data_IF_667018548475
#
_entry.id   IF_667018548475
#
_cell.length_a   1.000
_cell.length_b   1.000
_cell.length_c   1.000
_cell.angle_alpha   90.00
_cell.angle_beta   90.00
_cell.angle_gamma   90.00
#
_symmetry.space_group_name_H-M   'P 1'
#
loop_
_entity.id
_entity.type
_entity.pdbx_description
1 polymer ?
#
# COMPACT_ATOMS: atom_id res chain seq x y z
N UNK A 1 -3.68 23.94 -12.06
CA UNK A 1 -2.33 23.73 -11.75
C UNK A 1 -1.75 24.34 -12.91
N UNK A 2 -2.06 25.79 -13.95
CA UNK A 2 -1.56 26.17 -14.84
C UNK A 2 -0.92 27.61 -14.30
N UNK A 3 -1.58 28.07 -12.97
CA UNK A 3 -1.38 29.13 -12.54
C UNK A 3 -1.95 29.99 -12.74
N UNK A 4 -3.14 29.87 -13.48
CA UNK A 4 -4.23 30.98 -13.61
C UNK A 4 -5.02 31.39 -12.75
N UNK A 5 -5.09 30.76 -11.67
CA UNK A 5 -5.83 31.22 -10.62
C UNK A 5 -5.15 31.46 -9.31
N UNK A 6 -5.30 32.49 -8.90
CA UNK A 6 -4.55 32.78 -7.68
C UNK A 6 -5.74 33.33 -6.01
N UNK A 7 -5.49 32.41 -5.15
CA UNK A 7 -6.35 32.67 -4.22
C UNK A 7 -5.77 33.58 -3.49
N UNK A 8 -6.95 34.27 -2.59
CA UNK A 8 -6.66 35.40 -1.74
C UNK A 8 -6.95 35.10 -0.30
N UNK A 9 -6.18 35.28 0.61
CA UNK A 9 -6.19 35.14 1.92
C UNK A 9 -7.61 35.56 3.02
N UNK A 10 -8.04 36.79 1.51
CA UNK A 10 -9.51 36.94 2.37
C UNK A 10 -10.35 36.58 1.96
N UNK A 11 -10.39 35.45 1.56
CA UNK A 11 -11.47 34.16 1.92
C UNK A 11 -10.74 33.46 2.40
N UNK A 12 -11.49 32.91 3.68
CA UNK A 12 -11.47 31.72 5.07
C UNK A 12 -10.60 30.71 3.94
N UNK A 13 -11.23 29.71 3.05
CA UNK A 13 -10.88 28.31 2.89
C UNK A 13 -10.84 28.46 0.68
N UNK A 14 -10.59 27.50 0.70
CA UNK A 14 -10.07 27.05 -0.79
C UNK A 14 -11.42 26.93 -1.27
N UNK A 15 -12.49 26.76 -1.02
CA UNK A 15 -13.83 26.77 -1.16
C UNK A 15 -14.48 27.94 -1.62
N UNK A 16 -14.37 28.76 -0.73
CA UNK A 16 -14.89 30.37 -0.63
C UNK A 16 -14.06 30.82 -1.83
N UNK A 17 -12.73 30.55 -2.06
CA UNK A 17 -11.64 31.04 -3.57
C UNK A 17 -12.81 30.64 -4.63
N UNK A 18 -13.04 29.22 -4.69
CA UNK A 18 -13.36 28.66 -5.72
C UNK A 18 -15.13 29.20 -6.16
N UNK A 19 -15.75 29.40 -5.09
CA UNK A 19 -16.96 29.63 -5.09
C UNK A 19 -17.13 31.45 -5.82
N UNK A 20 -16.20 32.33 -5.43
CA UNK A 20 -15.39 33.59 -5.80
C UNK A 20 -15.44 33.92 -7.12
N UNK A 21 -14.61 32.76 -7.74
CA UNK A 21 -14.29 32.45 -8.96
C UNK A 21 -15.24 32.07 -10.09
N UNK A 22 -16.07 31.32 -9.38
CA UNK A 22 -17.08 31.09 -9.89
C UNK A 22 -18.20 32.19 -10.31
N UNK A 23 -18.26 32.90 -9.56
CA UNK A 23 -19.36 33.70 -9.28
C UNK A 23 -18.96 35.28 -10.18
N UNK A 24 -17.79 35.72 -10.19
CA UNK A 24 -17.23 36.20 -11.10
C UNK A 24 -17.52 35.80 -12.83
N UNK A 25 -17.17 34.31 -12.98
CA UNK A 25 -17.40 34.21 -14.48
C UNK A 25 -18.92 34.25 -14.46
N UNK A 26 -19.83 34.01 -13.86
CA UNK A 26 -21.06 33.26 -14.46
C UNK A 26 -21.76 34.29 -13.41
N UNK A 27 -21.67 35.04 -12.69
CA UNK A 27 -22.43 36.19 -12.09
C UNK A 27 -23.26 35.46 -11.48
N UNK A 28 -24.59 36.09 -10.66
CA UNK A 28 -25.25 35.87 -9.87
C UNK A 28 -26.06 34.47 -9.41
N UNK A 29 -25.70 33.52 -10.41
CA UNK A 29 -26.12 32.54 -11.00
C UNK A 29 -25.32 31.11 -9.85
N UNK A 30 -24.07 32.02 -10.16
CA UNK A 30 -22.92 30.74 -9.48
C UNK A 30 -22.82 30.90 -7.65
N UNK A 31 -23.98 31.88 -7.38
CA UNK A 31 -24.38 31.77 -5.75
C UNK A 31 -25.16 30.73 -5.33
N UNK A 32 -25.90 30.27 -6.24
CA UNK A 32 -26.75 29.20 -5.82
C UNK A 32 -25.94 27.65 -5.56
N UNK A 33 -24.40 27.62 -5.86
CA UNK A 33 -23.68 26.41 -5.92
C UNK A 33 -24.06 25.67 -4.24
N UNK A 34 -23.49 26.98 -3.49
CA UNK A 34 -23.80 26.67 -1.77
C UNK A 34 -24.93 26.36 -1.28
N UNK A 35 -26.16 26.54 -1.88
CA UNK A 35 -27.72 26.22 -1.16
C UNK A 35 -27.53 24.50 -1.06
N UNK A 36 -28.03 24.53 0.64
CA UNK A 36 -28.55 22.90 0.77
C UNK A 36 -26.90 22.76 1.30
N UNK A 37 -25.98 23.14 1.22
CA UNK A 37 -24.57 22.58 1.03
C UNK A 37 -23.65 23.01 2.51
N UNK A 38 -23.14 22.51 3.12
CA UNK A 38 -22.26 22.65 4.05
C UNK A 38 -20.31 22.57 4.16
N UNK A 39 -19.69 22.88 4.27
CA UNK A 39 -18.42 22.32 4.65
C UNK A 39 -17.88 21.35 4.75
N UNK A 40 -18.54 20.82 5.96
CA UNK A 40 -19.05 19.95 6.78
C UNK A 40 -19.30 18.48 5.36
N UNK A 41 -20.16 18.71 4.29
CA UNK A 41 -20.59 17.47 3.69
C UNK A 41 -19.87 17.30 2.31
N UNK A 42 -19.46 18.78 2.24
CA UNK A 42 -18.23 19.14 1.03
C UNK A 42 -17.41 18.56 1.44
N UNK A 43 -16.49 18.93 2.48
CA UNK A 43 -15.06 18.36 2.66
C UNK A 43 -14.73 16.97 3.20
N UNK A 44 -15.91 16.10 3.27
CA UNK A 44 -16.16 14.53 3.41
C UNK A 44 -16.73 13.90 2.00
N UNK A 45 -17.18 14.69 1.09
CA UNK A 45 -17.09 14.35 -0.62
C UNK A 45 -15.48 14.59 -1.05
N UNK A 46 -14.91 15.57 -0.77
CA UNK A 46 -14.24 15.76 -1.54
C UNK A 46 -12.76 15.09 -0.97
N UNK A 47 -12.83 14.72 0.01
CA UNK A 47 -11.81 13.53 0.57
C UNK A 47 -12.40 11.95 -0.15
N UNK A 48 -13.61 11.40 0.06
CA UNK A 48 -13.97 10.39 -0.66
C UNK A 48 -13.85 10.61 -1.85
N UNK A 49 -13.58 11.17 -3.28
CA UNK A 49 -13.37 11.46 -4.29
C UNK A 49 -11.88 11.15 -4.84
N UNK A 50 -11.31 12.05 -4.15
CA UNK A 50 -9.94 12.16 -3.67
C UNK A 50 -9.12 10.59 -3.26
N UNK A 51 -9.79 9.82 -2.66
CA UNK A 51 -8.94 8.76 -2.02
C UNK A 51 -9.98 7.61 -2.94
N UNK A 52 -10.95 7.66 -3.87
CA UNK A 52 -11.44 6.50 -4.60
C UNK A 52 -11.07 6.72 -5.90
N UNK A 53 -10.03 7.59 -6.25
CA UNK A 53 -8.75 7.80 -7.24
C UNK A 53 -7.61 7.54 -7.31
N UNK A 54 -7.05 7.64 -5.61
CA UNK A 54 -5.91 7.67 -5.14
C UNK A 54 -5.66 5.86 -5.15
N UNK A 55 -6.75 5.62 -4.69
CA UNK A 55 -7.05 3.95 -4.38
C UNK A 55 -6.83 3.04 -5.69
N UNK A 56 -6.99 3.35 -7.23
CA UNK A 56 -6.73 2.87 -7.98
C UNK A 56 -5.14 2.77 -8.61
N UNK A 57 -4.85 4.04 -8.07
CA UNK A 57 -3.49 4.05 -8.77
C UNK A 57 -2.61 3.08 -7.89
N UNK A 58 -2.73 3.27 -6.75
CA UNK A 58 -2.24 2.04 -5.82
C UNK A 58 -2.82 0.94 -6.01
N UNK A 59 -3.47 0.53 -6.73
CA UNK A 59 -4.32 -1.03 -6.60
C UNK A 59 -3.38 -1.55 -8.30
N UNK A 60 -3.13 -0.21 -9.43
CA UNK A 60 -2.38 -0.18 -10.43
C UNK A 60 -0.73 -0.57 -10.18
N UNK A 61 -0.11 -0.17 -8.97
CA UNK A 61 1.09 -0.23 -8.59
C UNK A 61 1.35 -1.74 -8.05
N UNK A 62 0.32 -2.26 -7.51
CA UNK A 62 0.38 -3.68 -7.08
C UNK A 62 0.10 -5.02 -7.93
N UNK A 63 -0.77 -4.61 -9.06
CA UNK A 63 -0.84 -5.39 -10.43
C UNK A 63 0.83 -5.72 -10.76
N UNK A 64 0.96 -4.15 -11.12
CA UNK A 64 2.35 -4.26 -11.77
C UNK A 64 3.56 -4.97 -10.71
N UNK A 65 3.65 -5.04 -9.85
CA UNK A 65 4.06 -6.22 -9.19
C UNK A 65 4.03 -7.37 -8.89
N UNK A 66 2.85 -7.47 -9.05
CA UNK A 66 2.57 -8.49 -9.33
C UNK A 66 2.62 -9.56 -10.63
N UNK A 67 2.55 -8.99 -11.59
CA UNK A 67 3.20 -9.14 -12.71
C UNK A 67 4.54 -9.27 -13.11
N UNK A 68 5.39 -8.40 -12.36
CA UNK A 68 7.16 -8.50 -12.52
C UNK A 68 7.26 -9.77 -11.70
N UNK A 69 6.70 -10.16 -10.56
CA UNK A 69 6.97 -11.20 -9.57
C UNK A 69 6.72 -12.49 -10.05
N UNK A 70 5.72 -12.73 -11.37
CA UNK A 70 5.13 -13.60 -11.83
C UNK A 70 5.93 -14.08 -13.27
N UNK A 71 6.82 -12.23 -13.49
CA UNK A 71 7.65 -12.74 -15.03
C UNK A 71 8.89 -13.28 -14.23
N UNK A 72 9.43 -12.99 -13.46
CA UNK A 72 10.87 -13.44 -12.63
C UNK A 72 10.38 -15.38 -11.94
N UNK A 73 8.90 -15.59 -11.48
CA UNK A 73 8.82 -16.68 -11.11
C UNK A 73 9.10 -17.57 -12.71
N UNK A 74 8.21 -16.91 -13.33
CA UNK A 74 8.59 -18.04 -14.69
C UNK A 74 9.91 -18.68 -15.38
N UNK A 75 10.95 -17.51 -15.46
CA UNK A 75 11.92 -17.54 -15.67
C UNK A 75 12.96 -18.46 -14.69
N UNK A 76 12.48 -18.94 -13.56
CA UNK A 76 13.25 -19.36 -12.42
C UNK A 76 12.45 -20.71 -11.93
N UNK A 77 11.74 -21.56 -12.86
CA UNK A 77 11.33 -22.20 -12.48
C UNK A 77 12.28 -23.82 -11.87
N UNK A 78 13.36 -23.75 -12.70
CA UNK A 78 14.30 -24.55 -12.41
C UNK A 78 15.64 -24.16 -11.62
N UNK A 79 15.72 -22.95 -10.99
CA UNK A 79 16.80 -22.46 -10.57
C UNK A 79 16.49 -23.02 -9.03
N UNK A 80 17.28 -23.60 -8.45
CA UNK A 80 17.04 -23.84 -6.87
C UNK A 80 17.86 -23.49 -5.63
N UNK A 81 17.49 -22.93 -4.83
CA UNK A 81 18.20 -22.57 -3.78
C UNK A 81 17.59 -23.69 -2.43
N UNK A 82 18.82 -22.91 -1.39
CA UNK A 82 18.27 -23.10 -0.06
C UNK A 82 16.89 -22.88 0.24
N UNK A 83 16.04 -23.14 0.98
CA UNK A 83 14.94 -22.90 1.97
C UNK A 83 15.56 -22.54 3.16
N UNK A 84 15.02 -21.35 3.84
CA UNK A 84 15.23 -20.85 5.37
C UNK A 84 14.28 -21.00 6.13
N UNK A 85 14.80 -21.84 7.40
CA UNK A 85 13.86 -21.28 8.69
C UNK A 85 14.72 -20.79 9.71
N UNK A 86 14.57 -20.02 10.81
CA UNK A 86 15.44 -19.47 11.41
C UNK A 86 16.68 -19.15 11.36
N UNK A 87 16.46 -18.11 9.75
CA UNK A 87 17.77 -18.56 8.60
C UNK A 87 18.49 -19.67 8.98
N UNK A 88 18.37 -20.77 8.93
CA UNK A 88 19.07 -21.84 9.21
C UNK A 88 18.65 -22.62 7.58
N UNK A 89 19.41 -23.52 7.09
CA UNK A 89 19.65 -23.95 5.54
C UNK A 89 18.27 -25.44 5.87
N UNK A 90 17.32 -24.84 5.60
CA UNK A 90 16.34 -26.46 6.14
C UNK A 90 15.99 -27.22 4.82
N UNK A 91 15.34 -27.04 3.84
CA UNK A 91 14.98 -27.71 2.26
C UNK A 91 15.33 -27.46 1.26
N UNK A 92 16.02 -28.07 -0.17
CA UNK A 92 15.47 -27.31 -1.33
C UNK A 92 14.31 -26.59 -1.79
N UNK A 93 14.59 -25.79 -2.40
CA UNK A 93 12.92 -25.12 -2.83
C UNK A 93 13.66 -24.16 -4.03
N UNK A 94 12.70 -24.47 -4.97
CA UNK A 94 12.65 -23.31 -6.49
C UNK A 94 12.69 -21.71 -5.95
N UNK A 95 13.83 -20.68 -6.43
CA UNK A 95 13.14 -19.59 -6.69
C UNK A 95 11.93 -19.04 -6.90
N UNK A 96 11.18 -20.09 -8.21
CA UNK A 96 9.90 -19.31 -8.15
C UNK A 96 8.71 -19.97 -7.19
N UNK A 97 9.39 -20.75 -6.50
CA UNK A 97 8.27 -21.20 -5.28
C UNK A 97 8.38 -20.26 -4.42
N UNK A 98 9.75 -19.62 -3.73
CA UNK A 98 10.11 -18.74 -2.94
C UNK A 98 9.45 -17.18 -3.08
N UNK A 99 9.77 -16.70 -4.30
CA UNK A 99 9.37 -15.34 -5.26
C UNK A 99 7.50 -15.09 -4.89
N UNK A 100 6.83 -16.44 -5.35
CA UNK A 100 5.52 -16.25 -5.50
C UNK A 100 4.80 -16.56 -4.32
N UNK A 101 5.83 -16.92 -3.28
CA UNK A 101 5.14 -16.62 -1.32
C UNK A 101 4.75 -14.83 -1.21
N UNK A 102 5.50 -14.12 -1.83
CA UNK A 102 5.61 -12.74 -1.81
C UNK A 102 4.19 -12.05 -2.65
N UNK A 103 4.16 -13.03 -3.54
CA UNK A 103 3.05 -12.56 -4.92
C UNK A 103 1.87 -12.63 -4.12
N UNK A 104 1.38 -14.05 -2.82
CA UNK A 104 0.66 -14.49 -1.91
C UNK A 104 0.31 -13.13 -1.05
N UNK A 105 0.80 -12.48 -0.83
CA UNK A 105 1.01 -11.47 0.22
C UNK A 105 0.45 -10.43 -0.41
N UNK A 106 1.55 -9.78 -1.42
CA UNK A 106 0.80 -8.62 -1.95
C UNK A 106 -0.89 -9.07 -2.68
N UNK A 107 -1.28 -9.78 -3.30
CA UNK A 107 -2.59 -10.70 -3.29
C UNK A 107 -4.07 -10.18 -2.48
N UNK A 108 -3.16 -10.26 -1.30
CA UNK A 108 -4.05 -10.27 -0.53
C UNK A 108 -4.38 -9.22 0.19
N UNK A 109 -2.66 -8.06 -0.49
CA UNK A 109 -3.01 -6.75 0.17
C UNK A 109 -4.18 -5.88 -1.05
N UNK A 110 -3.91 -6.14 -2.40
CA UNK A 110 -4.92 -6.29 -3.11
C UNK A 110 -6.36 -6.20 -2.59
N UNK A 111 -6.55 -7.37 -2.48
CA UNK A 111 -8.23 -7.81 -1.85
C UNK A 111 -8.76 -6.59 -0.70
N UNK A 112 -7.63 -6.71 0.62
CA UNK A 112 -7.94 -5.80 1.22
C UNK A 112 -8.12 -4.66 1.06
N UNK A 113 -7.29 -3.66 -0.04
CA UNK A 113 -7.22 -2.29 -0.60
C UNK A 113 -8.71 -2.18 -1.37
N UNK A 114 -9.41 -3.05 -2.45
CA UNK A 114 -10.25 -3.22 -3.00
C UNK A 114 -11.45 -3.49 -2.06
N UNK A 115 -11.58 -4.06 -0.80
CA UNK A 115 -12.69 -3.95 -0.33
C UNK A 115 -12.77 -2.69 0.99
N UNK A 116 -11.40 -1.68 1.44
CA UNK A 116 -11.76 -0.84 2.26
C UNK A 116 -11.85 0.42 1.29
N UNK A 117 -11.73 0.28 -0.36
CA UNK A 117 -12.19 1.23 -1.34
C UNK A 117 -13.93 1.10 -1.36
N UNK A 118 -14.25 -0.07 -0.84
CA UNK A 118 -15.53 -0.12 -1.31
C UNK A 118 -16.75 0.71 -0.28
N UNK A 119 -16.18 1.09 1.39
CA UNK A 119 -16.40 1.89 2.25
C UNK A 119 -16.13 3.58 1.73
N UNK A 120 -15.55 3.87 0.82
CA UNK A 120 -15.17 5.46 0.53
C UNK A 120 -16.63 5.75 -0.73
N UNK A 121 -17.09 4.41 -1.29
CA UNK A 121 -18.12 4.39 -2.48
C UNK A 121 -19.70 4.80 -2.01
N UNK A 122 -19.39 5.78 -1.00
CA UNK A 122 -20.84 6.45 -0.60
C UNK A 122 -21.00 7.78 -0.41
N UNK A 123 -21.69 8.74 -1.39
CA UNK A 123 -21.60 10.33 -1.28
C UNK A 123 -22.39 10.66 0.16
N UNK A 124 -21.46 11.46 0.99
CA UNK A 124 -22.31 11.91 2.09
C UNK A 124 -22.38 13.90 1.79
N UNK A 125 -22.62 13.89 0.58
CA UNK A 125 -23.15 15.20 -0.19
C UNK A 125 -24.53 15.68 -0.23
N UNK A 126 -25.28 16.67 0.25
CA UNK A 126 -26.62 16.81 1.21
C UNK A 126 -26.85 16.28 2.22
N UNK A 127 -25.92 16.19 3.16
CA UNK A 127 -25.95 15.92 4.68
C UNK A 127 -25.91 17.07 5.55
N UNK A 128 -25.66 18.36 4.89
CA UNK A 128 -25.20 19.97 5.10
C UNK A 128 -24.01 19.82 6.22
N UNK A 129 -24.45 20.53 7.86
CA UNK A 129 -23.41 20.26 8.64
C UNK A 129 -23.85 19.08 9.26
N UNK A 130 -24.83 18.81 9.26
CA UNK A 130 -25.21 17.05 9.84
C UNK A 130 -26.98 16.93 10.18
N UNK A 131 -27.97 17.26 9.28
CA UNK A 131 -29.37 17.25 9.61
C UNK A 131 -29.43 17.15 8.50
N UNK A 132 -28.71 17.19 7.39
CA UNK A 132 -29.43 17.75 6.16
C UNK A 132 -30.17 18.93 6.14
N UNK A 133 -31.42 18.82 5.27
CA UNK A 133 -31.66 20.34 4.35
C UNK A 133 -32.90 20.11 4.10
N UNK A 134 -33.54 21.51 4.05
CA UNK A 134 -35.36 21.42 3.66
C UNK A 134 -35.24 21.64 2.18
N UNK A 135 -34.76 21.78 1.57
CA UNK A 135 -34.60 21.66 0.12
C UNK A 135 -34.19 20.81 -0.14
N UNK A 136 -35.02 20.46 -1.42
CA UNK A 136 -35.52 19.28 -2.16
C UNK A 136 -34.60 18.97 -3.19
N UNK A 137 -33.46 18.46 -2.58
CA UNK A 137 -32.36 18.00 -3.33
C UNK A 137 -32.33 16.80 -3.33
N UNK A 138 -31.66 16.49 -4.86
CA UNK A 138 -31.91 14.86 -5.43
C UNK A 138 -30.40 14.50 -4.83
N UNK A 139 -30.22 13.63 -4.17
CA UNK A 139 -29.27 13.02 -3.25
C UNK A 139 -28.61 11.66 -4.47
N UNK A 140 -29.78 11.23 -4.88
CA UNK A 140 -29.21 9.96 -6.18
C UNK A 140 -28.65 10.38 -7.29
N UNK A 141 -28.93 11.95 -7.67
CA UNK A 141 -28.86 12.25 -8.75
C UNK A 141 -27.31 12.96 -8.78
N UNK A 142 -27.06 13.68 -7.42
CA UNK A 142 -25.77 14.10 -7.46
C UNK A 142 -24.81 12.80 -7.13
N UNK A 143 -24.96 11.86 -6.37
CA UNK A 143 -24.64 10.76 -6.17
C UNK A 143 -24.13 9.97 -7.28
N UNK A 144 -24.63 9.18 -8.35
CA UNK A 144 -24.61 8.98 -9.40
C UNK A 144 -23.51 9.69 -10.59
N UNK A 145 -24.01 11.43 -10.67
CA UNK A 145 -23.18 11.79 -11.71
C UNK A 145 -21.57 12.16 -10.92
N UNK A 146 -21.55 12.07 -9.78
CA UNK A 146 -20.21 12.02 -8.89
C UNK A 146 -19.26 10.65 -8.76
N UNK A 147 -19.85 9.81 -9.28
CA UNK A 147 -20.05 8.28 -9.55
C UNK A 147 -19.47 7.30 -8.14
N UNK A 148 -20.43 7.70 -7.18
CA UNK A 148 -20.60 6.57 -6.17
C UNK A 148 -22.07 6.14 -6.46
N UNK A 149 -21.97 4.89 -5.46
CA UNK A 149 -22.77 3.89 -5.67
C UNK A 149 -24.38 4.53 -5.11
N UNK A 150 -23.73 5.18 -4.18
CA UNK A 150 -25.20 5.19 -3.52
C UNK A 150 -25.05 7.05 -2.59
N UNK A 151 -26.13 7.70 -2.62
CA UNK A 151 -25.83 8.41 -1.21
C UNK A 151 -25.78 7.74 0.39
N UNK A 152 -25.30 8.52 1.56
CA UNK A 152 -24.90 7.68 2.10
C UNK A 152 -26.34 7.65 3.02
N UNK A 153 -26.77 6.87 4.23
CA UNK A 153 -27.76 6.62 5.05
C UNK A 153 -28.54 7.64 5.78
N UNK A 154 -27.24 7.97 6.80
CA UNK A 154 -27.34 8.44 8.05
C UNK A 154 -26.38 10.16 7.74
N UNK A 155 -27.17 11.51 8.11
CA UNK A 155 -26.32 12.68 7.73
C UNK A 155 -25.54 12.79 8.92
N UNK A 156 -25.66 12.69 9.94
CA UNK A 156 -24.71 12.77 11.13
C UNK A 156 -23.38 12.05 10.53
N UNK A 157 -23.42 10.61 10.80
CA UNK A 157 -22.68 9.70 10.41
C UNK A 157 -21.69 10.48 9.11
N UNK A 158 -22.69 10.35 8.29
CA UNK A 158 -21.90 11.21 6.78
C UNK A 158 -20.84 11.99 6.82
N UNK A 159 -21.27 13.12 7.84
CA UNK A 159 -19.86 13.84 8.35
C UNK A 159 -18.82 13.61 8.92
N UNK A 160 -19.18 12.96 9.84
CA UNK A 160 -18.51 12.26 11.11
C UNK A 160 -17.50 11.21 10.10
N UNK A 161 -17.26 10.11 9.37
CA UNK A 161 -17.41 8.87 8.82
C UNK A 161 -15.85 9.13 8.63
N UNK A 162 -14.74 8.76 9.02
CA UNK A 162 -13.54 8.31 8.39
C UNK A 162 -12.81 6.99 8.61
N UNK A 163 -14.24 5.87 8.87
CA UNK A 163 -13.71 4.57 9.17
C UNK A 163 -12.79 4.02 7.87
N UNK A 164 -13.46 4.39 6.76
CA UNK A 164 -12.94 3.99 5.33
C UNK A 164 -11.54 4.68 5.30
N UNK A 165 -10.85 5.86 5.81
CA UNK A 165 -9.92 6.52 5.68
C UNK A 165 -8.70 5.38 6.50
N UNK A 166 -9.22 4.83 7.83
CA UNK A 166 -8.74 4.04 8.80
C UNK A 166 -8.48 2.82 8.25
N UNK A 167 -9.45 2.06 7.57
CA UNK A 167 -9.35 0.75 7.27
C UNK A 167 -8.04 1.17 5.41
N UNK A 168 -8.39 1.84 4.53
CA UNK A 168 -7.47 1.88 3.67
C UNK A 168 -6.16 2.25 4.37
N UNK A 169 -5.65 3.26 5.28
CA UNK A 169 -4.52 3.29 6.09
C UNK A 169 -3.76 2.19 6.78
N UNK A 170 -5.10 0.81 7.15
CA UNK A 170 -4.41 -0.15 7.74
C UNK A 170 -3.97 -1.31 6.63
N UNK A 171 -4.60 -1.39 5.21
CA UNK A 171 -4.10 -1.87 4.11
C UNK A 171 -2.69 -1.23 4.01
N UNK A 172 -2.38 0.06 3.91
CA UNK A 172 -1.30 0.57 3.50
C UNK A 172 -0.23 0.14 4.64
N UNK A 173 -0.21 -0.08 5.82
CA UNK A 173 0.50 -0.55 7.14
C UNK A 173 0.95 -1.76 6.94
N UNK A 174 0.08 -3.19 6.26
CA UNK A 174 0.16 -4.26 6.28
C UNK A 174 0.80 -4.21 4.35
N UNK A 175 0.64 -3.76 3.52
CA UNK A 175 1.32 -3.65 2.11
C UNK A 175 2.78 -3.30 2.94
N UNK A 176 3.20 -2.02 3.76
CA UNK A 176 4.61 -1.40 4.36
C UNK A 176 5.42 -2.89 5.12
N UNK A 177 4.67 -3.73 5.76
CA UNK A 177 5.14 -4.94 6.35
C UNK A 177 5.42 -5.76 5.59
N UNK A 178 4.71 -6.10 3.95
CA UNK A 178 5.59 -6.97 3.27
C UNK A 178 6.47 -6.81 2.56
N UNK A 179 6.53 -5.57 2.38
CA UNK A 179 7.63 -4.61 1.62
C UNK A 179 8.56 -4.92 2.42
N UNK A 180 8.54 -4.36 3.30
CA UNK A 180 10.15 -4.59 4.78
C UNK A 180 10.47 -5.70 4.59
N UNK A 181 9.54 -7.01 4.85
CA UNK A 181 9.89 -8.51 5.21
C UNK A 181 10.65 -8.75 3.39
N UNK A 182 10.11 -8.30 2.33
CA UNK A 182 11.04 -8.49 1.17
C UNK A 182 12.10 -8.09 1.47
N UNK A 183 12.19 -6.13 1.34
CA UNK A 183 13.55 -5.88 1.37
C UNK A 183 14.51 -6.84 2.31
N UNK A 184 14.17 -6.76 3.67
CA UNK A 184 14.80 -7.48 4.59
C UNK A 184 15.76 -9.19 3.73
N UNK A 185 14.86 -9.57 2.64
CA UNK A 185 15.36 -10.96 2.23
C UNK A 185 16.29 -10.37 0.86
N UNK A 186 16.15 -8.90 0.65
CA UNK A 186 17.09 -8.10 -0.31
C UNK A 186 18.50 -8.12 0.23
N UNK A 187 17.87 -7.29 1.08
CA UNK A 187 19.03 -7.13 1.96
C UNK A 187 20.61 -7.84 1.95
N UNK A 188 19.82 -9.75 2.97
CA UNK A 188 20.30 -10.54 2.91
C UNK A 188 21.11 -10.99 1.88
N UNK A 189 20.23 -11.31 0.97
CA UNK A 189 20.69 -12.12 -0.27
C UNK A 189 21.35 -11.61 -0.92
N UNK A 190 21.45 -10.25 -1.06
CA UNK A 190 22.67 -9.13 -1.90
C UNK A 190 24.07 -9.26 -1.21
N UNK A 191 23.94 -9.47 0.32
CA UNK A 191 25.21 -9.39 0.93
C UNK A 191 26.13 -9.86 0.51
N UNK A 192 27.59 -9.39 0.90
CA UNK A 192 28.60 -11.01 0.43
C UNK A 192 28.50 -12.11 0.50
N UNK A 193 28.40 -12.23 1.70
CA UNK A 193 27.94 -13.30 2.56
C UNK A 193 27.21 -14.21 1.71
N UNK A 194 25.84 -13.95 1.32
CA UNK A 194 25.16 -15.36 0.52
C UNK A 194 25.39 -14.68 -1.06
N UNK A 195 25.55 -13.31 -1.43
CA UNK A 195 25.55 -13.22 -3.05
C UNK A 195 24.52 -13.89 -3.33
N UNK A 196 23.44 -14.26 -3.64
CA UNK A 196 22.34 -14.75 -4.47
C UNK A 196 21.73 -13.89 -5.43
N UNK A 197 21.57 -12.75 -5.12
CA UNK A 197 20.92 -11.68 -6.21
C UNK A 197 21.97 -10.39 -5.90
N UNK A 198 21.82 -9.84 -6.73
CA UNK A 198 22.56 -8.36 -7.58
C UNK A 198 21.59 -7.52 -7.77
N UNK A 199 21.47 -6.14 -7.12
CA UNK A 199 20.51 -5.11 -7.36
C UNK A 199 21.74 -4.42 -8.37
N UNK A 200 21.03 -3.79 -9.62
CA UNK A 200 20.96 -2.77 -10.29
C UNK A 200 21.56 -1.40 -9.68
N UNK A 201 22.69 -0.77 -10.38
CA UNK A 201 23.37 0.12 -9.85
C UNK A 201 22.36 1.77 -9.61
N UNK A 202 20.91 1.41 -10.45
CA UNK A 202 20.34 2.66 -10.19
C UNK A 202 19.31 2.49 -8.63
N UNK A 203 19.53 1.36 -7.85
CA UNK A 203 18.88 0.97 -6.92
C UNK A 203 20.09 0.33 -6.29
N UNK A 204 21.17 1.21 -5.77
CA UNK A 204 22.21 0.76 -4.85
C UNK A 204 23.22 1.97 -5.28
N UNK A 205 23.81 2.27 -3.81
CA UNK A 205 24.43 3.53 -3.95
C UNK A 205 26.38 2.65 -3.31
N UNK A 206 27.08 3.29 -3.60
CA UNK A 206 28.35 2.78 -3.91
C UNK A 206 29.02 3.58 -2.43
N UNK A 207 30.17 2.84 -1.72
CA UNK A 207 31.20 3.31 -1.07
C UNK A 207 32.01 5.39 -1.30
N UNK A 208 32.17 5.64 -0.78
CA UNK A 208 33.12 7.12 -1.16
C UNK A 208 34.94 6.66 -1.04
N UNK A 209 34.55 5.74 0.07
CA UNK A 209 35.78 5.14 0.24
C UNK A 209 36.12 3.73 0.16
N UNK A 210 35.18 2.73 -0.26
CA UNK A 210 35.59 1.78 -0.64
C UNK A 210 34.71 1.05 -2.34
N UNK A 211 35.76 1.13 -2.55
CA UNK A 211 35.21 1.35 -4.56
C UNK A 211 34.44 0.06 -4.40
N UNK A 212 35.07 -1.35 -3.85
CA UNK A 212 33.73 -2.65 -4.29
C UNK A 212 32.77 -2.29 -3.08
N UNK A 213 32.37 -1.51 -2.41
CA UNK A 213 30.75 -1.81 -1.45
C UNK A 213 30.20 -1.34 -2.40
N UNK A 214 28.96 -1.67 -2.82
CA UNK A 214 27.72 -1.75 -3.01
C UNK A 214 26.60 -2.17 -2.00
N UNK A 215 25.71 -0.46 -1.53
CA UNK A 215 24.63 -0.92 -0.78
C UNK A 215 23.31 -0.79 -1.24
N UNK A 216 22.44 -1.29 -0.62
CA UNK A 216 20.57 -2.02 -0.81
C UNK A 216 19.87 -0.92 -0.20
N UNK A 217 20.70 0.20 -0.41
CA UNK A 217 19.94 1.52 -0.06
C UNK A 217 18.41 1.56 -0.50
N UNK A 218 17.83 2.04 -1.50
CA UNK A 218 16.70 1.51 -1.90
C UNK A 218 15.82 0.44 -1.07
N UNK A 219 16.56 -1.07 -1.10
CA UNK A 219 15.45 -1.66 -0.01
C UNK A 219 15.45 -1.29 1.42
N UNK A 220 16.86 -0.59 2.05
CA UNK A 220 16.78 -0.46 3.53
C UNK A 220 15.69 1.15 3.77
N UNK A 221 15.76 1.85 2.73
CA UNK A 221 14.75 2.93 2.53
C UNK A 221 13.06 2.90 2.98
N UNK A 222 13.36 1.47 1.83
CA UNK A 222 11.80 1.28 1.99
C UNK A 222 11.33 0.10 3.23
N UNK A 223 12.26 -0.54 3.82
CA UNK A 223 12.14 -1.26 5.03
C UNK A 223 12.05 -0.09 6.38
N UNK A 224 12.77 0.97 6.35
CA UNK A 224 12.71 2.07 7.71
C UNK A 224 11.21 2.97 7.12
N UNK A 225 11.10 3.25 6.32
CA UNK A 225 9.63 3.85 5.74
C UNK A 225 8.57 3.74 6.43
N UNK A 226 8.37 1.98 6.83
CA UNK A 226 7.06 1.14 7.43
C UNK A 226 6.75 2.42 8.45
N UNK A 227 8.22 2.01 9.11
CA UNK A 227 7.37 2.68 10.74
C UNK A 227 6.91 4.42 10.39
N UNK A 228 6.88 4.75 9.68
CA UNK A 228 6.18 6.17 9.04
C UNK A 228 4.75 6.02 8.79
N UNK A 229 4.43 5.06 8.17
CA UNK A 229 3.03 4.88 7.39
C UNK A 229 2.12 4.23 9.01
N UNK A 230 2.98 2.99 9.86
CA UNK A 230 2.70 2.86 10.69
C UNK A 230 2.25 4.09 12.09
N UNK A 231 2.55 4.88 12.03
CA UNK A 231 2.35 6.06 12.99
C UNK A 231 1.56 6.93 12.45
N UNK A 232 1.23 7.15 11.04
CA UNK A 232 0.19 7.91 10.60
C UNK A 232 -1.46 7.38 10.86
N UNK A 233 -1.21 6.30 10.63
CA UNK A 233 -2.16 5.23 11.03
C UNK A 233 -2.72 5.19 12.68
N UNK A 234 -1.73 5.50 13.49
CA UNK A 234 -1.78 5.42 14.59
C UNK A 234 -2.09 6.70 15.07
N UNK A 235 -1.88 7.74 14.21
CA UNK A 235 -2.39 9.20 14.81
C UNK A 235 -3.90 9.26 14.15
N UNK A 236 -4.16 8.62 12.60
CA UNK A 236 -5.57 8.85 12.49
C UNK A 236 -6.61 8.09 13.82
N UNK A 237 -5.93 6.93 13.68
CA UNK A 237 -7.04 6.41 15.20
C UNK A 237 -7.10 7.45 16.45
N UNK A 238 -5.62 7.70 16.82
CA UNK A 238 -5.67 8.60 17.92
C UNK A 238 -6.77 9.93 17.63
N UNK A 239 -6.95 10.56 16.51
CA UNK A 239 -7.62 11.63 16.39
C UNK A 239 -8.85 10.98 16.69
N UNK A 240 -9.45 10.07 15.75
CA UNK A 240 -10.81 10.10 15.94
C UNK A 240 -11.40 9.46 17.00
N UNK A 241 -10.95 8.68 17.81
CA UNK A 241 -10.82 8.12 18.96
C UNK A 241 -11.48 9.14 20.58
N UNK A 242 -12.81 8.93 20.90
CA UNK A 242 -13.36 10.23 22.09
C UNK A 242 -14.00 10.70 20.76
N UNK A 243 -14.24 11.66 19.85
CA UNK A 243 -14.73 12.81 19.48
C UNK A 243 -15.97 12.46 19.18
N UNK A 244 -16.85 13.24 19.85
CA UNK A 244 -18.25 13.55 19.30
C UNK A 244 -18.88 13.72 18.17
N UNK A 245 -20.27 13.24 17.55
CA UNK A 245 -20.69 13.02 16.61
C UNK A 245 -20.68 14.81 16.76
N UNK A 246 -21.39 15.60 15.57
CA UNK A 246 -21.41 14.87 13.70
C UNK A 246 -19.49 15.17 13.33
N UNK A 247 -19.33 16.70 13.60
CA UNK A 247 -17.70 17.15 13.23
C UNK A 247 -17.25 18.14 14.19
N UNK A 248 -15.82 18.04 14.93
CA UNK A 248 -15.28 18.78 15.52
C UNK A 248 -13.54 18.87 14.69
N UNK A 249 -13.16 20.11 14.61
CA UNK A 249 -12.10 20.30 14.06
C UNK A 249 -10.63 19.37 14.36
N UNK A 250 -10.88 18.45 14.90
CA UNK A 250 -10.04 17.53 15.26
C UNK A 250 -9.81 16.37 13.47
N UNK A 251 -10.88 16.72 13.10
CA UNK A 251 -10.83 16.10 11.51
C UNK A 251 -10.27 16.64 10.92
N UNK A 252 -9.94 18.11 10.68
CA UNK A 252 -8.76 18.66 9.93
C UNK A 252 -7.62 17.79 9.68
N UNK A 253 -7.22 16.83 11.20
CA UNK A 253 -5.44 15.86 11.38
C UNK A 253 -6.24 14.70 10.23
N UNK A 254 -6.73 14.30 9.38
CA UNK A 254 -7.26 13.45 8.90
C UNK A 254 -6.44 13.47 7.34
N UNK A 255 -6.28 14.80 6.80
CA UNK A 255 -5.92 15.11 5.70
C UNK A 255 -4.23 14.50 5.82
N UNK A 256 -3.26 15.47 6.82
CA UNK A 256 -1.87 15.53 6.55
C UNK A 256 -1.57 13.97 6.79
N UNK A 257 -1.40 12.71 7.61
CA UNK A 257 -1.86 11.40 8.21
C UNK A 257 -1.91 11.02 6.97
N UNK A 258 -3.37 10.65 6.20
CA UNK A 258 -3.79 10.17 4.84
C UNK A 258 -2.98 10.35 3.82
N UNK A 259 -2.71 11.60 3.29
CA UNK A 259 -1.32 12.04 2.23
C UNK A 259 -0.16 11.82 2.49
N UNK A 260 0.34 11.57 3.59
CA UNK A 260 1.84 10.95 4.24
C UNK A 260 1.83 9.82 3.89
N UNK A 261 1.01 8.64 4.06
CA UNK A 261 1.07 7.51 4.11
C UNK A 261 0.79 7.12 3.03
N UNK A 262 -0.07 7.43 1.95
CA UNK A 262 -0.12 7.06 0.34
C UNK A 262 0.99 7.55 -0.45
N UNK A 263 1.20 9.01 -0.17
CA UNK A 263 2.55 9.46 -0.71
C UNK A 263 3.37 8.47 -0.50
N UNK A 264 3.79 8.13 0.49
CA UNK A 264 4.91 7.08 1.26
C UNK A 264 4.87 5.72 0.70
N UNK A 265 3.64 5.16 0.43
CA UNK A 265 3.24 3.61 0.03
C UNK A 265 3.24 4.01 -1.66
N UNK A 266 3.18 4.64 -2.48
CA UNK A 266 3.10 4.99 -3.82
C UNK A 266 4.54 5.18 -4.19
N UNK A 267 5.46 5.78 -3.22
CA UNK A 267 6.75 6.12 -3.71
C UNK A 267 7.55 4.41 -3.42
N UNK A 268 7.30 3.96 -2.31
CA UNK A 268 8.13 2.77 -2.53
C UNK A 268 7.75 1.67 -3.13
N UNK A 269 6.52 1.46 -3.79
CA UNK A 269 5.93 0.51 -4.21
C UNK A 269 6.58 1.04 -6.10
N UNK A 270 6.91 2.21 -6.13
CA UNK A 270 7.58 2.38 -7.68
C UNK A 270 8.60 2.47 -7.89
N UNK A 271 9.46 2.83 -6.61
CA UNK A 271 10.78 2.14 -6.34
C UNK A 271 11.16 0.45 -6.00
N UNK A 272 9.98 0.20 -5.70
CA UNK A 272 10.48 -1.50 -5.54
C UNK A 272 10.41 -1.81 -6.42
N UNK A 273 9.04 -1.78 -7.23
CA UNK A 273 8.95 -2.50 -8.80
C UNK A 273 10.21 -2.26 -9.47
N UNK A 274 10.75 -1.41 -9.35
CA UNK A 274 11.79 -0.94 -10.84
C UNK A 274 13.12 -1.83 -10.00
N UNK A 275 13.34 -1.71 -9.06
CA UNK A 275 14.36 -2.42 -8.37
C UNK A 275 14.18 -4.29 -8.41
N UNK A 276 13.07 -4.55 -7.97
CA UNK A 276 13.09 -5.87 -8.19
C UNK A 276 13.06 -6.52 -9.54
N UNK A 277 12.23 -5.65 -10.82
CA UNK A 277 12.25 -5.63 -11.68
C UNK A 277 13.50 -5.90 -12.60
N UNK A 278 14.66 -4.92 -11.88
CA UNK A 278 16.43 -5.10 -12.37
C UNK A 278 17.35 -6.26 -11.67
N UNK A 279 16.47 -6.45 -10.65
CA UNK A 279 17.13 -7.55 -10.00
C UNK A 279 18.25 -8.60 -11.00
N UNK A 280 19.29 -9.20 -10.66
CA UNK A 280 20.04 -10.48 -11.18
C UNK A 280 19.99 -11.53 -10.34
N UNK A 281 19.69 -12.54 -10.67
CA UNK A 281 19.10 -13.73 -9.99
C UNK A 281 20.77 -14.48 -9.86
N UNK A 282 21.50 -14.62 -9.11
CA UNK A 282 22.60 -15.49 -8.87
C UNK A 282 22.29 -17.37 -9.43
N UNK A 283 21.66 -17.99 -10.34
CA UNK A 283 21.52 -19.03 -10.54
C UNK A 283 23.03 -20.05 -9.78
N UNK A 284 23.52 -19.75 -9.96
CA UNK A 284 25.24 -21.01 -10.07
C UNK A 284 25.16 -20.94 -8.46
N UNK A 285 24.95 -19.52 -8.10
CA UNK A 285 25.46 -19.68 -6.40
C UNK A 285 24.47 -19.89 -5.43
N UNK A 286 23.00 -19.69 -6.07
CA UNK A 286 22.02 -20.65 -5.15
C UNK A 286 21.91 -21.94 -5.58
N UNK A 287 22.66 -22.58 -6.51
CA UNK A 287 22.52 -24.04 -6.77
C UNK A 287 23.50 -24.89 -5.90
N UNK A 288 24.77 -23.86 -5.70
CA UNK A 288 25.93 -23.74 -4.85
C UNK A 288 25.91 -24.38 -3.57
N UNK A 289 25.07 -23.23 -3.19
CA UNK A 289 24.44 -23.10 -1.94
C UNK A 289 23.47 -24.22 -1.29
N UNK A 290 22.66 -24.79 -2.33
CA UNK A 290 21.40 -25.29 -2.57
C UNK A 290 22.43 -27.34 -2.09
N UNK A 291 23.57 -27.03 -2.50
CA UNK A 291 24.27 -28.49 -2.34
C UNK A 291 24.82 -28.47 -1.43
N UNK A 292 25.35 -27.50 -0.05
CA UNK A 292 25.85 -27.75 0.85
C UNK A 292 24.84 -27.60 1.95
N UNK A 293 24.95 -28.77 3.36
CA UNK A 293 24.83 -28.96 4.50
C UNK A 293 23.81 -29.78 4.65
N UNK A 294 23.50 -30.73 4.30
CA UNK A 294 22.49 -31.88 3.20
C UNK A 294 20.87 -31.25 3.46
N UNK A 295 20.69 -30.47 3.28
CA UNK A 295 19.43 -29.89 3.27
C UNK A 295 18.25 -31.06 2.74
N UNK A 296 18.94 -31.81 1.86
CA UNK A 296 18.30 -33.17 1.18
C UNK A 296 17.68 -34.55 2.28
N UNK A 297 18.43 -34.59 3.34
CA UNK A 297 18.41 -35.27 4.50
C UNK A 297 16.87 -35.95 4.69
N UNK A 298 16.34 -35.15 4.67
CA UNK A 298 14.63 -35.46 4.93
C UNK A 298 14.14 -36.15 3.50
N UNK A 299 14.65 -36.09 2.44
CA UNK A 299 14.43 -36.57 1.63
C UNK A 299 14.81 -38.17 1.60
N UNK A 300 15.84 -38.16 2.04
CA UNK A 300 16.24 -39.68 1.84
C UNK A 300 15.75 -40.45 3.33
N UNK A 301 15.49 -39.62 4.42
CA UNK A 301 14.51 -40.43 5.55
C UNK A 301 12.96 -40.51 4.69
N UNK A 302 12.71 -39.77 4.18
CA UNK A 302 11.49 -39.89 3.29
C UNK A 302 11.38 -41.24 2.44
N UNK A 303 12.35 -41.28 1.67
CA UNK A 303 12.80 -42.49 0.89
C UNK A 303 13.14 -43.81 1.92
N UNK A 304 13.33 -43.69 2.57
CA UNK A 304 13.63 -44.88 4.02
C UNK A 304 11.95 -45.26 4.22
N UNK A 305 11.15 -44.78 4.58
CA UNK A 305 10.28 -44.22 4.81
C UNK A 305 9.42 -45.33 3.69
N UNK A 306 9.00 -44.93 2.62
CA UNK A 306 8.38 -45.35 1.51
C UNK A 306 9.05 -46.94 1.32
N UNK A 307 10.32 -47.12 1.63
CA UNK A 307 10.70 -48.29 1.39
C UNK A 307 10.12 -49.06 2.58
N UNK A 308 9.31 -48.97 3.43
CA UNK A 308 8.35 -49.46 4.63
C UNK A 308 9.67 -49.06 5.99
N UNK A 309 9.93 -48.62 6.53
CA UNK A 309 11.03 -48.72 7.76
C UNK A 309 10.26 -46.99 8.46
N UNK A 310 10.30 -46.90 9.66
CA UNK A 310 8.99 -45.80 10.20
C UNK A 310 10.26 -44.88 9.89
N UNK A 311 9.77 -43.43 10.09
CA UNK A 311 9.89 -42.37 9.81
C UNK A 311 11.05 -41.95 11.01
N UNK A 312 10.61 -42.24 12.36
CA UNK A 312 11.71 -42.26 13.29
C UNK A 312 12.93 -43.46 13.69
N UNK A 313 12.96 -44.22 12.61
CA UNK A 313 14.31 -45.06 12.08
C UNK A 313 14.74 -44.60 10.86
N UNK A 314 14.25 -44.04 9.98
CA UNK A 314 15.21 -43.85 9.33
C UNK A 314 15.60 -42.19 9.79
N UNK A 315 14.85 -41.19 10.52
CA UNK A 315 15.55 -39.77 10.79
C UNK A 315 16.80 -40.10 11.88
N UNK A 316 17.16 -41.56 12.63
CA UNK A 316 18.04 -41.70 13.28
C UNK A 316 19.09 -42.03 12.45
N UNK A 317 18.95 -42.85 11.35
CA UNK A 317 20.17 -43.57 10.11
C UNK A 317 20.59 -42.62 9.48
N UNK A 318 19.66 -41.29 9.04
CA UNK A 318 20.54 -40.35 7.75
C UNK A 318 20.36 -39.10 9.20
#
# INVERSE_FOLDING_TARGET
EDGKITFSIEYEDIHMNIEKILIDRIGDVGKKLHTGRSRNDQVALDMKLFTKEEIVKVQAQLLDLLEIINGIAKENISTYMPGFTHLQKAQPVSFSHYILAYAEMFRRDFIRLKNAAALADTSPLGSAALAGTTYPLDRNFTSSILGFSSPTWNSMDSVSDRDYLIEIMNAFALIMVHLSRFCEEIIIYSSNDFGYIELSDSFSTGSSIMPQKKNPDAAELIRGKSGRVFGDLMALLTTMKGIPLAYNKDMQEDKENFFDSLDTVKGCLAVFNGMIHTMTIKKERLLAAAAQGFINATDVADYLTEKGMSFRDAYKIV
#
